data_IF_418257312241
#
_entry.id   IF_418257312241
#
_cell.length_a   1.000
_cell.length_b   1.000
_cell.length_c   1.000
_cell.angle_alpha   90.00
_cell.angle_beta   90.00
_cell.angle_gamma   90.00
#
_symmetry.space_group_name_H-M   'P 1'
#
loop_
_entity.id
_entity.type
_entity.pdbx_description
1 polymer ?
#
# COMPACT_ATOMS: atom_id res chain seq x y z
N UNK A 1 8.14 -14.84 27.68
CA UNK A 1 7.87 -13.62 27.98
C UNK A 1 6.88 -13.06 27.37
N UNK A 2 5.87 -12.46 27.63
CA UNK A 2 4.28 -12.89 28.32
C UNK A 2 4.27 -11.22 27.37
N UNK A 3 3.57 -11.19 26.42
CA UNK A 3 2.50 -10.24 25.95
C UNK A 3 1.93 -9.04 27.21
N UNK A 4 2.47 -8.06 26.90
CA UNK A 4 2.25 -6.75 27.60
C UNK A 4 2.76 -5.46 27.35
N UNK A 5 3.52 -5.35 26.26
CA UNK A 5 4.85 -4.72 25.83
C UNK A 5 4.16 -3.49 24.85
N UNK A 6 3.08 -3.31 24.28
CA UNK A 6 2.37 -2.14 23.25
C UNK A 6 0.70 -1.73 24.18
N UNK A 7 0.99 -1.06 25.05
CA UNK A 7 -0.76 -0.09 25.29
C UNK A 7 -1.62 -0.04 24.22
N UNK A 8 -1.39 -0.42 23.03
CA UNK A 8 -2.07 0.45 21.93
C UNK A 8 -3.54 0.06 22.06
N UNK A 9 -3.90 0.96 22.88
CA UNK A 9 -5.17 1.04 22.28
C UNK A 9 -5.74 1.60 21.29
N UNK A 10 -6.32 1.15 20.37
CA UNK A 10 -6.72 1.27 19.01
C UNK A 10 -8.58 1.34 19.23
N UNK A 11 -8.73 3.21 18.80
CA UNK A 11 -10.29 2.85 18.28
C UNK A 11 -10.28 2.07 17.20
N UNK A 12 -11.67 1.08 17.02
CA UNK A 12 -12.20 0.31 16.47
C UNK A 12 -11.03 -0.17 15.28
N UNK A 13 -10.04 -0.99 15.72
CA UNK A 13 -8.86 -1.10 14.65
C UNK A 13 -10.26 -1.82 13.58
N UNK A 14 -9.21 -1.74 11.87
CA UNK A 14 -10.03 -2.61 10.89
C UNK A 14 -9.71 -4.17 11.09
N UNK A 15 -8.61 -4.74 11.82
CA UNK A 15 -8.20 -6.16 12.26
C UNK A 15 -7.26 -6.05 13.95
N UNK A 16 -7.43 -7.03 14.62
CA UNK A 16 -6.33 -7.17 15.67
C UNK A 16 -5.29 -6.70 15.44
N UNK A 17 -4.23 -6.32 16.57
CA UNK A 17 -2.91 -5.99 16.73
C UNK A 17 -2.06 -7.18 16.04
N UNK A 18 -2.57 -8.04 17.22
CA UNK A 18 -1.82 -9.41 17.02
C UNK A 18 -1.58 -10.26 15.45
N UNK A 19 -2.60 -9.80 14.53
CA UNK A 19 -2.69 -9.98 13.05
C UNK A 19 -2.38 -8.95 12.39
N UNK A 20 -1.98 -7.59 12.88
CA UNK A 20 -0.53 -7.11 12.30
C UNK A 20 0.51 -6.94 12.78
N UNK A 21 0.84 -7.45 13.58
CA UNK A 21 1.69 -7.79 13.86
C UNK A 21 2.84 -9.16 13.15
N UNK A 22 1.73 -10.06 13.69
CA UNK A 22 2.00 -11.54 13.18
C UNK A 22 2.43 -11.39 11.27
N UNK A 23 1.82 -10.43 10.69
CA UNK A 23 1.99 -10.13 9.21
C UNK A 23 3.04 -9.00 9.16
N UNK A 24 3.96 -8.46 9.96
CA UNK A 24 5.29 -7.81 10.25
C UNK A 24 4.70 -6.76 9.75
N UNK A 25 3.89 -6.15 9.42
CA UNK A 25 3.67 -4.68 9.14
C UNK A 25 4.65 -3.34 9.47
N UNK A 26 4.47 -3.65 11.29
CA UNK A 26 5.31 -2.76 12.04
C UNK A 26 7.22 -2.85 11.84
N UNK A 27 7.44 -3.89 11.06
CA UNK A 27 8.74 -3.80 11.17
C UNK A 27 9.52 -3.40 9.72
N UNK A 28 9.94 -2.09 9.96
CA UNK A 28 10.50 -1.47 9.03
C UNK A 28 12.12 -1.28 8.93
N UNK A 29 12.76 -0.18 8.35
CA UNK A 29 14.53 -0.73 8.26
C UNK A 29 15.51 0.06 9.26
N UNK A 30 16.59 -0.22 9.32
CA UNK A 30 17.43 1.06 9.48
C UNK A 30 18.05 2.39 9.49
N UNK A 31 17.65 2.13 8.30
CA UNK A 31 17.29 3.84 7.41
C UNK A 31 16.07 4.08 7.53
N UNK A 32 16.78 5.89 7.86
CA UNK A 32 14.93 6.42 7.85
C UNK A 32 15.72 7.73 7.18
N UNK A 33 14.38 8.03 6.56
CA UNK A 33 14.14 8.91 6.00
C UNK A 33 13.57 10.61 6.52
N UNK A 34 13.84 11.44 6.44
CA UNK A 34 13.13 12.48 7.53
C UNK A 34 11.48 12.63 7.04
N UNK A 35 11.33 12.40 5.97
CA UNK A 35 9.89 12.61 5.30
C UNK A 35 8.87 11.42 6.37
N UNK A 36 9.37 10.29 6.66
CA UNK A 36 8.38 9.35 7.24
C UNK A 36 8.82 9.65 8.92
N UNK A 37 9.86 10.59 9.89
CA UNK A 37 10.09 10.34 10.97
C UNK A 37 8.29 10.33 11.64
N UNK A 38 7.41 10.82 11.11
CA UNK A 38 6.32 10.85 11.67
C UNK A 38 5.74 9.89 12.11
N UNK A 39 5.67 8.65 11.20
CA UNK A 39 4.83 7.28 11.47
C UNK A 39 6.05 6.46 11.99
N UNK A 40 7.15 6.89 13.01
CA UNK A 40 8.18 5.93 13.45
C UNK A 40 7.99 6.15 14.96
N UNK A 41 7.11 4.94 15.25
CA UNK A 41 6.63 4.61 16.90
C UNK A 41 7.88 4.95 17.71
N UNK A 42 8.83 3.60 17.36
CA UNK A 42 10.59 3.79 18.60
C UNK A 42 10.90 3.20 17.81
N UNK A 43 12.57 2.55 18.18
CA UNK A 43 13.52 2.00 17.76
C UNK A 43 13.92 0.97 18.39
N UNK A 44 13.87 -0.36 18.00
CA UNK A 44 14.58 -2.01 18.09
C UNK A 44 16.01 -1.29 19.16
N UNK A 45 16.06 -2.35 19.79
CA UNK A 45 17.61 -3.10 20.02
C UNK A 45 18.45 -3.37 19.04
N UNK A 46 18.22 -3.53 17.74
CA UNK A 46 18.63 -4.02 16.62
C UNK A 46 19.00 -3.29 16.19
N UNK A 47 18.38 -2.30 16.54
CA UNK A 47 18.53 -0.97 15.00
C UNK A 47 17.14 -0.76 13.81
N UNK A 48 16.58 -1.78 14.11
CA UNK A 48 15.15 -1.61 13.45
C UNK A 48 14.21 -0.57 13.88
N UNK A 49 13.54 0.60 12.78
CA UNK A 49 12.82 1.04 13.43
C UNK A 49 11.37 0.57 13.67
N UNK A 50 10.59 0.91 14.14
CA UNK A 50 9.25 0.13 14.37
C UNK A 50 8.00 1.46 14.04
N UNK A 51 7.46 0.68 13.05
CA UNK A 51 6.27 1.51 12.39
C UNK A 51 5.30 1.63 13.64
N UNK A 52 4.53 3.08 13.28
CA UNK A 52 3.23 3.30 14.36
C UNK A 52 1.83 2.56 13.47
N UNK A 53 1.11 1.00 13.97
CA UNK A 53 0.68 0.22 13.47
C UNK A 53 -1.18 1.90 13.28
N UNK A 54 -0.93 2.50 14.46
CA UNK A 54 -2.53 3.32 14.50
C UNK A 54 -2.24 3.86 13.48
N UNK A 55 -1.04 4.77 12.88
CA UNK A 55 -1.27 6.01 11.86
C UNK A 55 -1.83 4.84 10.36
N UNK A 56 -0.86 4.04 10.73
CA UNK A 56 -1.12 2.56 9.36
C UNK A 56 -2.76 2.35 9.41
N UNK A 57 -3.46 2.34 10.04
CA UNK A 57 -4.78 2.21 10.02
C UNK A 57 -5.81 2.99 9.52
N UNK A 58 -5.17 4.00 10.60
CA UNK A 58 -5.85 5.31 10.12
C UNK A 58 -5.69 5.79 8.47
N UNK A 59 -4.80 5.47 7.79
CA UNK A 59 -4.51 5.96 6.22
C UNK A 59 -4.88 5.02 5.95
N UNK A 60 -5.14 3.70 5.81
CA UNK A 60 -5.30 2.79 5.20
C UNK A 60 -7.19 3.19 5.13
N UNK A 61 -8.05 3.74 6.00
CA UNK A 61 -9.34 4.40 6.30
C UNK A 61 -9.41 5.21 5.80
N UNK A 62 -8.30 6.66 5.63
CA UNK A 62 -8.60 7.44 4.67
C UNK A 62 -8.64 7.13 3.09
N UNK A 63 -7.30 6.46 2.68
CA UNK A 63 -7.01 5.93 1.35
C UNK A 63 -8.20 5.10 0.60
N UNK A 64 -8.96 4.53 1.73
CA UNK A 64 -10.22 3.49 1.19
C UNK A 64 -11.67 4.27 1.13
N UNK A 65 -11.58 5.66 1.73
CA UNK A 65 -12.74 6.69 1.53
C UNK A 65 -12.23 7.60 0.33
N UNK A 66 -10.76 7.37 0.28
CA UNK A 66 -10.37 8.25 -0.92
C UNK A 66 -10.64 7.60 -2.17
N UNK A 67 -10.47 6.63 -2.05
CA UNK A 67 -10.61 5.41 -3.20
C UNK A 67 -11.88 4.86 -3.64
N UNK A 68 -12.85 5.40 -2.79
CA UNK A 68 -14.08 5.07 -3.15
C UNK A 68 -14.87 5.81 -4.37
N UNK A 69 -14.52 7.04 -4.41
CA UNK A 69 -14.96 8.13 -4.99
C UNK A 69 -14.81 7.71 -6.57
N UNK A 70 -13.80 7.20 -6.63
CA UNK A 70 -13.66 7.01 -8.59
C UNK A 70 -13.93 5.59 -8.46
N UNK A 71 -14.26 5.41 -9.90
CA UNK A 71 -15.11 4.24 -10.56
C UNK A 71 -13.93 3.46 -10.37
N UNK A 72 -14.12 2.01 -10.46
CA UNK A 72 -12.98 1.10 -10.42
C UNK A 72 -11.98 1.04 -11.16
N UNK A 73 -12.64 1.11 -12.83
CA UNK A 73 -11.43 1.12 -14.22
C UNK A 73 -9.91 2.38 -14.10
N UNK A 74 -10.52 3.22 -13.50
CA UNK A 74 -9.92 4.80 -13.58
C UNK A 74 -8.64 4.51 -12.06
N UNK A 75 -8.76 3.01 -11.47
CA UNK A 75 -7.48 3.46 -10.34
C UNK A 75 -6.34 2.44 -10.97
N UNK A 76 -5.45 2.77 -11.12
CA UNK A 76 -4.68 2.22 -11.58
C UNK A 76 -3.57 1.46 -10.65
N UNK A 77 -2.74 0.43 -10.42
CA UNK A 77 -2.33 -0.16 -9.44
C UNK A 77 -0.92 -0.79 -10.13
N UNK A 78 0.02 -0.07 -9.85
CA UNK A 78 1.63 -0.17 -9.80
C UNK A 78 2.33 -1.22 -8.86
N UNK A 79 2.89 -2.00 -9.43
CA UNK A 79 4.20 -2.58 -8.42
C UNK A 79 5.27 -3.12 -9.37
N UNK A 80 6.76 -2.61 -9.03
CA UNK A 80 7.54 -4.03 -10.10
C UNK A 80 8.55 -4.97 -8.93
N UNK A 81 7.78 -4.58 -7.66
CA UNK A 81 8.18 -5.19 -6.38
C UNK A 81 7.78 -7.00 -6.57
N UNK A 82 8.46 -8.24 -6.95
CA UNK A 82 8.13 -9.52 -7.05
C UNK A 82 6.87 -10.25 -5.65
N UNK A 83 7.28 -9.47 -4.42
CA UNK A 83 6.33 -9.71 -3.51
C UNK A 83 4.95 -8.68 -3.79
N UNK A 84 4.85 -7.67 -4.45
CA UNK A 84 3.91 -6.94 -4.93
C UNK A 84 3.13 -7.39 -5.50
N UNK A 85 3.23 -8.42 -6.39
CA UNK A 85 2.64 -8.59 -7.71
C UNK A 85 1.52 -8.81 -7.59
N UNK A 86 1.32 -10.32 -6.56
CA UNK A 86 0.26 -11.17 -6.56
C UNK A 86 -0.85 -10.72 -5.76
N UNK A 87 -0.63 -9.57 -4.56
CA UNK A 87 -1.44 -8.65 -4.15
C UNK A 87 -2.35 -7.96 -4.64
N UNK A 88 -1.47 -6.83 -5.48
CA UNK A 88 -1.95 -5.90 -6.18
C UNK A 88 -2.60 -6.94 -7.84
N UNK A 89 -2.34 -7.62 -8.08
CA UNK A 89 -2.99 -8.22 -8.71
C UNK A 89 -4.13 -8.90 -8.44
N UNK A 90 -4.50 -9.30 -7.71
CA UNK A 90 -5.67 -10.12 -6.76
C UNK A 90 -6.65 -8.44 -6.26
N UNK A 91 -6.07 -7.84 -5.60
CA UNK A 91 -7.24 -6.23 -5.40
C UNK A 91 -7.62 -6.13 -6.91
N UNK A 92 -6.98 -5.68 -7.40
CA UNK A 92 -7.01 -5.15 -8.97
C UNK A 92 -8.58 -5.79 -9.75
N UNK A 93 -8.19 -7.55 -9.58
CA UNK A 93 -9.18 -8.50 -10.24
C UNK A 93 -10.36 -8.57 -9.18
N UNK A 94 -10.51 -7.81 -8.19
CA UNK A 94 -11.32 -8.01 -7.21
C UNK A 94 -12.32 -6.58 -7.00
N UNK A 95 -11.64 -5.53 -7.56
CA UNK A 95 -11.97 -4.03 -7.43
C UNK A 95 -12.83 -3.78 -8.94
N UNK A 96 -12.44 -4.43 -10.05
CA UNK A 96 -12.02 -4.10 -11.17
C UNK A 96 -11.30 -2.65 -11.50
N UNK A 97 -9.78 -2.61 -10.95
CA UNK A 97 -9.20 -1.81 -11.49
C UNK A 97 -8.08 -2.53 -12.12
N UNK A 98 -7.22 -1.48 -12.97
CA UNK A 98 -6.31 -1.68 -13.76
C UNK A 98 -5.10 -2.24 -13.01
N UNK A 99 -4.32 -2.99 -13.10
CA UNK A 99 -2.95 -3.01 -12.68
C UNK A 99 -1.79 -3.25 -14.07
N UNK A 100 -0.59 -2.93 -13.50
CA UNK A 100 0.46 -3.28 -13.96
C UNK A 100 1.57 -3.97 -13.38
N UNK A 101 1.82 -5.17 -13.27
CA UNK A 101 2.85 -5.70 -12.46
C UNK A 101 4.28 -6.06 -13.38
N UNK A 102 5.37 -5.37 -12.90
CA UNK A 102 6.69 -6.02 -13.03
C UNK A 102 7.02 -4.94 -13.48
N UNK A 103 8.09 -4.64 -15.10
CA UNK A 103 8.72 -3.92 -15.39
C UNK A 103 7.81 -2.88 -15.99
N UNK A 104 7.77 -1.37 -15.25
CA UNK A 104 7.23 0.01 -15.50
C UNK A 104 7.97 0.05 -17.14
N UNK A 105 6.96 0.39 -17.83
CA UNK A 105 7.19 0.59 -19.50
C UNK A 105 6.65 2.50 -19.15
N UNK A 106 8.59 2.90 -19.70
CA UNK A 106 8.17 4.72 -19.94
C UNK A 106 7.57 5.06 -20.98
N UNK A 107 6.21 5.81 -20.79
CA UNK A 107 5.17 6.33 -21.34
C UNK A 107 4.17 6.08 -21.57
N UNK A 108 4.18 4.59 -20.40
CA UNK A 108 2.40 4.00 -20.17
C UNK A 108 0.90 5.34 -19.85
N UNK A 109 1.74 6.12 -18.98
CA UNK A 109 0.66 6.90 -18.66
C UNK A 109 0.36 8.33 -19.24
N UNK A 110 1.86 8.88 -20.11
CA UNK A 110 2.51 9.89 -21.16
C UNK A 110 2.18 9.99 -22.77
N UNK A 111 2.30 8.46 -23.30
CA UNK A 111 2.33 8.49 -24.76
C UNK A 111 1.14 7.77 -24.94
N UNK A 112 -0.08 8.16 -25.91
CA UNK A 112 -1.10 7.37 -26.38
C UNK A 112 -0.87 6.45 -27.58
N UNK A 113 0.35 6.17 -28.23
CA UNK A 113 0.60 5.22 -29.28
C UNK A 113 1.22 3.99 -28.76
N UNK A 114 1.18 3.91 -27.42
CA UNK A 114 1.50 2.54 -26.67
C UNK A 114 0.15 1.92 -26.83
N UNK A 115 0.72 0.04 -27.15
CA UNK A 115 -0.35 -0.40 -26.58
C UNK A 115 -1.10 -0.69 -25.31
N UNK A 116 -0.05 -0.29 -24.34
CA UNK A 116 -0.64 -0.45 -22.86
C UNK A 116 -0.11 0.77 -22.40
N UNK A 117 -1.29 1.99 -22.80
CA UNK A 117 -1.77 2.90 -22.65
C UNK A 117 -2.46 3.23 -22.12
N UNK A 118 -2.44 3.78 -21.06
CA UNK A 118 -3.75 4.13 -19.80
C UNK A 118 -4.02 5.64 -19.20
N UNK A 119 -5.22 5.79 -18.78
CA UNK A 119 -5.44 7.26 -18.70
C UNK A 119 -6.19 6.81 -16.98
N UNK A 120 -6.00 6.99 -16.17
CA UNK A 120 -5.86 6.84 -14.36
C UNK A 120 -6.24 8.01 -14.07
N UNK A 121 -7.53 8.11 -13.47
CA UNK A 121 -7.74 9.21 -12.25
C UNK A 121 -6.70 9.03 -11.25
N UNK A 122 -6.47 8.17 -10.56
CA UNK A 122 -5.78 7.67 -9.79
C UNK A 122 -4.73 6.60 -9.57
N UNK A 123 -3.53 6.27 -9.11
CA UNK A 123 -2.37 5.83 -9.22
C UNK A 123 -1.76 5.40 -7.75
N UNK A 124 -1.89 4.14 -7.55
CA UNK A 124 -1.39 3.59 -6.43
C UNK A 124 -0.22 2.78 -6.30
N UNK A 125 1.05 2.98 -5.87
CA UNK A 125 2.12 2.06 -5.93
C UNK A 125 2.51 1.45 -4.84
N UNK A 126 3.06 0.30 -4.91
CA UNK A 126 3.84 -0.41 -3.83
C UNK A 126 5.30 -0.09 -3.16
N UNK A 127 6.06 0.63 -3.83
CA UNK A 127 7.18 1.37 -3.27
C UNK A 127 7.88 1.97 -4.19
N UNK A 128 7.80 3.54 -3.98
CA UNK A 128 8.41 4.68 -4.87
C UNK A 128 9.40 4.49 -5.26
N UNK A 129 10.47 3.73 -4.50
CA UNK A 129 11.95 3.78 -4.74
C UNK A 129 11.70 2.67 -6.58
N UNK A 130 10.99 1.57 -6.60
CA UNK A 130 10.99 0.84 -7.01
C UNK A 130 10.08 0.97 -8.48
N UNK A 131 8.90 2.09 -8.49
CA UNK A 131 7.93 2.48 -9.14
C UNK A 131 8.42 3.75 -9.52
N UNK A 132 9.69 4.87 -9.36
CA UNK A 132 9.82 6.16 -9.59
C UNK A 132 9.18 6.62 -10.93
N UNK A 133 9.28 5.65 -11.89
CA UNK A 133 8.75 6.08 -13.50
C UNK A 133 7.55 6.23 -13.15
N UNK A 134 6.30 5.48 -12.27
CA UNK A 134 5.06 5.66 -12.21
C UNK A 134 5.02 7.02 -11.65
N UNK A 135 5.26 7.23 -10.88
CA UNK A 135 5.23 8.30 -10.23
C UNK A 135 5.47 9.62 -11.12
N UNK A 136 6.83 9.47 -11.57
CA UNK A 136 7.18 10.71 -12.25
C UNK A 136 6.37 10.88 -13.39
N UNK A 137 5.49 10.00 -14.27
CA UNK A 137 4.54 10.31 -15.55
C UNK A 137 3.36 10.42 -14.51
N UNK A 138 2.86 10.15 -13.13
CA UNK A 138 1.92 10.70 -12.83
C UNK A 138 1.79 12.08 -12.35
N UNK A 139 2.40 12.35 -12.17
CA UNK A 139 2.89 13.89 -11.57
C UNK A 139 2.83 14.66 -12.72
N UNK A 140 3.46 14.08 -13.93
CA UNK A 140 3.22 15.15 -15.58
C UNK A 140 2.07 15.14 -15.87
N UNK A 141 1.28 14.01 -15.65
CA UNK A 141 -0.32 13.82 -15.64
C UNK A 141 -1.04 14.88 -15.25
N UNK A 142 -0.80 15.17 -13.73
CA UNK A 142 -1.81 15.24 -12.79
C UNK A 142 -2.49 14.60 -11.84
N UNK A 143 -2.04 13.16 -12.12
CA UNK A 143 -2.93 12.58 -11.31
C UNK A 143 -2.40 11.87 -10.16
N UNK A 144 -3.13 12.14 -9.09
CA UNK A 144 -2.70 12.04 -7.34
C UNK A 144 -2.34 10.20 -7.84
N UNK A 145 -1.34 10.73 -6.89
CA UNK A 145 -0.27 9.13 -6.22
C UNK A 145 -0.72 8.76 -4.61
N UNK A 146 -1.01 7.62 -4.60
CA UNK A 146 -1.09 7.09 -3.29
C UNK A 146 0.23 5.74 -3.80
N UNK A 147 1.07 5.86 -2.32
CA UNK A 147 2.20 5.46 -2.13
C UNK A 147 2.38 4.27 -1.19
N UNK A 148 2.79 2.81 -1.16
CA UNK A 148 3.10 2.13 0.46
C UNK A 148 4.58 2.07 0.71
N UNK A 149 4.99 3.01 2.03
CA UNK A 149 6.16 3.52 2.47
C UNK A 149 6.79 3.20 3.44
N UNK A 150 7.99 2.21 3.12
CA UNK A 150 8.21 2.22 4.45
C UNK A 150 9.43 3.04 4.78
N UNK A 151 9.94 2.83 6.22
CA UNK A 151 10.41 4.22 6.84
C UNK A 151 12.19 4.68 5.55
N UNK A 152 12.50 4.16 4.99
CA UNK A 152 13.47 4.11 4.09
C UNK A 152 13.41 4.94 3.00
N UNK A 153 11.84 5.09 2.38
CA UNK A 153 11.53 5.73 1.39
C UNK A 153 11.15 7.44 1.50
N UNK A 154 11.18 7.81 -0.02
CA UNK A 154 11.10 9.34 0.11
C UNK A 154 9.42 9.58 -0.05
N UNK A 155 9.15 10.87 0.49
CA UNK A 155 7.75 10.70 -0.10
C UNK A 155 7.69 11.96 -1.29
N UNK A 156 8.02 12.49 -1.76
CA UNK A 156 8.59 13.67 -2.75
C UNK A 156 7.35 12.96 -4.29
N UNK A 157 6.46 13.98 -4.22
CA UNK A 157 5.26 13.50 -5.25
C UNK A 157 4.41 12.32 -4.63
N UNK A 158 4.47 11.82 -3.54
CA UNK A 158 3.16 11.36 -3.26
C UNK A 158 2.18 11.98 -2.45
N UNK A 159 0.59 12.37 -2.52
CA UNK A 159 0.34 12.76 -2.37
C UNK A 159 -0.30 12.17 -0.82
N UNK A 160 -0.33 10.91 -0.87
CA UNK A 160 -1.11 10.38 0.41
C UNK A 160 -0.36 8.94 0.45
N UNK A 161 0.25 8.77 1.80
CA UNK A 161 1.30 7.85 2.38
C UNK A 161 0.98 6.71 2.94
N UNK A 162 0.62 5.35 2.67
CA UNK A 162 0.37 4.84 3.61
C UNK A 162 1.84 3.87 4.60
N UNK A 163 1.93 4.55 5.29
CA UNK A 163 3.32 4.04 6.37
C UNK A 163 3.20 2.29 6.42
N UNK A 164 4.09 1.00 6.23
CA UNK A 164 3.64 0.33 5.98
C UNK A 164 4.86 -0.87 5.78
N UNK A 165 6.05 -1.68 6.41
CA UNK A 165 6.64 -2.59 5.72
C UNK A 165 6.11 -2.95 4.36
N UNK A 166 7.40 -2.40 3.21
CA UNK A 166 6.51 -2.89 1.64
C UNK A 166 7.66 -3.68 1.39
N UNK A 167 8.26 -4.30 1.80
CA UNK A 167 9.34 -5.58 1.45
C UNK A 167 8.90 -7.26 2.02
N UNK A 168 8.12 -7.03 3.20
CA UNK A 168 7.42 -8.41 3.52
C UNK A 168 6.15 -8.80 2.75
N UNK A 169 6.31 -10.21 2.70
CA UNK A 169 5.45 -10.64 2.11
C UNK A 169 4.12 -10.73 1.97
N UNK A 170 3.95 -11.30 3.44
CA UNK A 170 2.90 -10.87 4.59
C UNK A 170 2.13 -9.64 4.64
N UNK A 171 3.10 -8.84 4.91
CA UNK A 171 3.03 -7.01 5.03
C UNK A 171 2.13 -6.72 4.09
N UNK A 172 2.74 -7.04 3.01
CA UNK A 172 2.30 -6.40 1.67
C UNK A 172 0.75 -7.15 1.39
N UNK A 173 0.86 -8.60 1.21
CA UNK A 173 -0.33 -9.04 1.44
C UNK A 173 -1.67 -8.59 2.19
N UNK A 174 -1.26 -8.49 3.76
CA UNK A 174 -1.88 -7.94 4.70
C UNK A 174 -2.99 -6.27 4.46
N UNK A 175 -2.40 -5.07 3.88
CA UNK A 175 -1.82 -4.35 3.49
C UNK A 175 -3.07 -4.15 2.36
N UNK A 176 -3.44 -4.72 1.18
CA UNK A 176 -3.94 -4.98 0.08
C UNK A 176 -4.96 -5.46 0.52
N UNK A 177 -5.00 -6.36 1.08
CA UNK A 177 -6.40 -7.19 1.66
C UNK A 177 -6.95 -6.56 2.25
N UNK A 178 -6.78 -5.29 3.74
CA UNK A 178 -7.13 -4.72 4.28
C UNK A 178 -7.90 -3.28 3.34
N UNK A 179 -7.13 -2.82 2.33
CA UNK A 179 -7.50 -1.58 1.77
C UNK A 179 -8.78 -2.65 0.17
N UNK A 180 -8.54 -3.84 0.12
CA UNK A 180 -9.54 -4.30 -0.84
C UNK A 180 -11.05 -4.13 0.02
N UNK A 181 -10.99 -4.81 1.36
CA UNK A 181 -11.86 -4.98 2.52
C UNK A 181 -12.74 -3.98 2.54
N UNK A 182 -11.69 -2.82 2.84
CA UNK A 182 -12.61 -1.57 3.50
C UNK A 182 -13.37 -0.98 2.19
N UNK A 183 -12.71 -1.06 1.05
CA UNK A 183 -12.89 -0.37 -0.05
C UNK A 183 -14.40 -1.22 -1.27
N UNK A 184 -14.49 -2.15 -0.87
CA UNK A 184 -15.65 -3.34 -0.79
C UNK A 184 -16.70 -2.48 0.24
N UNK A 185 -16.26 -2.56 1.34
CA UNK A 185 -17.15 -2.32 2.54
C UNK A 185 -17.83 -0.74 2.71
N UNK A 186 -16.94 0.50 1.56
CA UNK A 186 -17.65 1.84 1.46
C UNK A 186 -18.47 1.31 0.09
N UNK A 187 -18.27 0.61 -0.76
CA UNK A 187 -18.81 0.58 -1.73
C UNK A 187 -20.61 -0.54 -1.67
N UNK A 188 -20.37 -0.74 -0.46
CA UNK A 188 -21.81 -1.54 -0.11
C UNK A 188 -21.28 -3.27 -0.51
N UNK A 189 -20.60 -3.86 -0.84
CA UNK A 189 -20.35 -5.33 -1.28
C UNK A 189 -19.81 -6.00 -0.24
N UNK A 190 -20.39 -6.92 0.22
CA UNK A 190 -20.22 -7.96 0.98
C UNK A 190 -19.25 -9.07 0.19
N UNK A 191 -18.41 -8.85 1.05
CA UNK A 191 -17.43 -10.25 0.44
C UNK A 191 -17.02 -10.72 1.64
N UNK A 192 -16.63 -11.99 1.31
CA UNK A 192 -15.95 -13.47 1.60
C UNK A 192 -14.46 -13.18 1.48
N UNK A 193 -13.45 -11.96 1.18
CA UNK A 193 -12.04 -12.90 1.24
C UNK A 193 -11.60 -13.28 2.44
N UNK A 194 -10.50 -13.77 2.28
CA UNK A 194 -9.91 -14.06 3.36
C UNK A 194 -8.40 -13.60 3.25
N UNK A 195 -7.80 -13.08 4.37
CA UNK A 195 -5.55 -12.76 4.17
C UNK A 195 -4.85 -14.18 3.44
N UNK A 196 -5.67 -15.19 3.36
CA UNK A 196 -4.87 -16.27 2.61
C UNK A 196 -5.31 -15.99 1.16
N UNK A 197 -6.18 -16.01 0.58
CA UNK A 197 -6.71 -15.32 -0.82
C UNK A 197 -5.52 -14.44 -1.50
N UNK A 198 -4.61 -13.42 -0.56
CA UNK A 198 -3.79 -12.45 -1.10
C UNK A 198 -2.23 -12.78 -0.61
N UNK A 199 -2.19 -13.85 0.11
CA UNK A 199 -0.93 -14.46 0.07
C UNK A 199 -0.30 -15.20 -1.18
N UNK A 200 0.56 -14.99 -1.74
CA UNK A 200 1.45 -15.68 -2.61
C UNK A 200 1.60 -17.13 -2.39
N UNK A 201 1.25 -18.38 -3.13
CA UNK A 201 1.50 -19.88 -2.99
C UNK A 201 3.30 -19.60 -3.35
N UNK A 202 4.08 -19.55 -3.56
CA UNK A 202 5.75 -19.42 -3.86
C UNK A 202 6.18 -17.83 -3.28
#
# INVERSE_FOLDING_TARGET
MTDNELGIELNEPLVSVEEYLAAGVHIGTQQKDDDMKEFIYRVRSDGLYIIDIRKTDERIKQVAKFLARYESPKIFVVTSRQYGQYPAQKFSSTIGAISHVGRFIPGTLTNPVLPKYVEPEVVIVTDPIGDAQAITEAVQCGIPVIALCDINNQTNNVDLVIPTNNKGRKALSMVYFLLTRELLKQKGIVSSLTFEDFESEF
#
